data_IF_463407306808
#
_entry.id   IF_463407306808
#
_cell.length_a   1.000
_cell.length_b   1.000
_cell.length_c   1.000
_cell.angle_alpha   90.00
_cell.angle_beta   90.00
_cell.angle_gamma   90.00
#
_symmetry.space_group_name_H-M   'P 1'
#
loop_
_entity.id
_entity.type
_entity.pdbx_description
1 polymer ?
#
# COMPACT_ATOMS: atom_id res chain seq x y z
N UNK A 1 -75.42 18.08 -11.67
CA UNK A 1 -74.63 18.42 -10.90
C UNK A 1 -72.71 17.65 -11.56
N UNK A 2 -73.06 16.95 -12.22
CA UNK A 2 -71.42 15.95 -12.91
C UNK A 2 -70.78 16.94 -13.84
N UNK A 3 -71.63 18.27 -14.38
CA UNK A 3 -70.75 18.97 -15.72
C UNK A 3 -69.43 19.43 -15.10
N UNK A 4 -69.62 19.92 -13.79
CA UNK A 4 -68.63 20.49 -13.53
C UNK A 4 -67.20 20.28 -12.56
N UNK A 5 -67.63 18.84 -12.34
CA UNK A 5 -66.67 18.02 -11.55
C UNK A 5 -65.22 18.19 -13.13
N UNK A 6 -65.65 17.13 -14.19
CA UNK A 6 -65.04 16.96 -15.05
C UNK A 6 -64.14 18.41 -15.80
N UNK A 7 -64.98 19.17 -16.08
CA UNK A 7 -64.03 20.50 -16.17
C UNK A 7 -63.00 20.93 -15.53
N UNK A 8 -62.81 20.31 -14.07
CA UNK A 8 -62.01 20.71 -13.52
C UNK A 8 -60.37 19.87 -13.58
N UNK A 9 -60.67 18.85 -13.80
CA UNK A 9 -59.77 17.74 -14.69
C UNK A 9 -58.83 18.06 -15.55
N UNK A 10 -59.65 18.45 -16.77
CA UNK A 10 -58.94 18.87 -17.95
C UNK A 10 -58.09 20.11 -18.07
N UNK A 11 -57.89 20.50 -17.44
CA UNK A 11 -57.29 22.45 -17.14
C UNK A 11 -55.86 22.19 -16.81
N UNK A 12 -55.19 20.95 -16.00
CA UNK A 12 -53.81 20.41 -16.03
C UNK A 12 -52.75 20.15 -16.79
N UNK A 13 -53.12 19.70 -17.82
CA UNK A 13 -52.00 19.27 -19.01
C UNK A 13 -51.56 20.34 -20.00
N UNK A 14 -51.02 21.80 -19.52
CA UNK A 14 -50.12 21.92 -20.16
C UNK A 14 -48.84 21.59 -20.42
N UNK A 15 -49.06 21.45 -21.80
CA UNK A 15 -48.24 20.42 -22.69
C UNK A 15 -46.76 21.53 -22.92
N UNK A 16 -45.16 21.11 -21.80
CA UNK A 16 -44.52 22.12 -21.74
C UNK A 16 -43.78 22.17 -22.88
N UNK A 17 -43.74 23.69 -23.06
CA UNK A 17 -43.01 24.01 -24.75
C UNK A 17 -42.25 23.26 -24.82
N UNK A 18 -41.89 23.05 -26.58
CA UNK A 18 -41.04 22.07 -26.92
C UNK A 18 -39.62 22.49 -26.40
N UNK A 19 -39.40 23.83 -26.40
CA UNK A 19 -38.05 24.92 -26.38
C UNK A 19 -38.24 24.76 -24.96
N UNK A 20 -38.40 24.51 -24.31
CA UNK A 20 -38.81 24.83 -22.94
C UNK A 20 -38.01 23.40 -22.32
N UNK A 21 -38.54 22.14 -22.63
CA UNK A 21 -38.20 20.84 -22.59
C UNK A 21 -36.96 20.60 -22.80
N UNK A 22 -36.15 21.33 -24.32
CA UNK A 22 -35.20 21.17 -24.56
C UNK A 22 -33.81 21.53 -23.46
N UNK A 23 -34.24 23.03 -23.41
CA UNK A 23 -33.64 23.65 -22.36
C UNK A 23 -33.46 23.00 -20.84
N UNK A 24 -34.60 22.87 -20.37
CA UNK A 24 -34.45 21.65 -19.26
C UNK A 24 -33.54 20.44 -19.38
N UNK A 25 -33.64 19.85 -20.20
CA UNK A 25 -33.04 18.63 -20.52
C UNK A 25 -31.41 18.72 -20.47
N UNK A 26 -31.43 19.83 -21.49
CA UNK A 26 -29.89 20.10 -21.58
C UNK A 26 -28.98 20.53 -20.40
N UNK A 27 -30.10 21.28 -19.46
CA UNK A 27 -29.75 21.73 -17.96
C UNK A 27 -29.65 20.91 -17.17
N UNK A 28 -29.97 20.03 -17.10
CA UNK A 28 -29.83 18.54 -16.30
C UNK A 28 -28.82 17.73 -16.86
N UNK A 29 -28.60 18.12 -17.97
CA UNK A 29 -27.11 17.01 -18.67
C UNK A 29 -26.42 17.76 -18.21
N UNK A 30 -25.80 18.94 -18.11
CA UNK A 30 -24.72 19.92 -17.80
C UNK A 30 -24.21 19.58 -15.90
N UNK A 31 -25.79 19.82 -15.88
CA UNK A 31 -25.55 19.71 -13.86
C UNK A 31 -25.29 17.95 -13.53
N UNK A 32 -25.68 17.09 -14.16
CA UNK A 32 -25.02 15.44 -14.03
C UNK A 32 -23.44 15.48 -14.50
N UNK A 33 -22.83 15.87 -16.03
CA UNK A 33 -21.65 16.01 -15.98
C UNK A 33 -20.58 16.54 -15.13
N UNK A 34 -21.20 17.72 -14.31
CA UNK A 34 -20.71 18.57 -13.79
C UNK A 34 -19.96 17.60 -12.04
N UNK A 35 -21.35 16.99 -11.64
CA UNK A 35 -21.03 16.23 -10.70
C UNK A 35 -20.53 14.86 -10.83
N UNK A 36 -20.65 14.11 -11.70
CA UNK A 36 -19.45 13.24 -12.10
C UNK A 36 -18.38 13.42 -12.37
N UNK A 37 -18.22 14.87 -12.92
CA UNK A 37 -16.82 14.90 -12.89
C UNK A 37 -16.17 15.23 -11.82
N UNK A 38 -17.11 16.27 -10.89
CA UNK A 38 -16.26 16.78 -9.44
C UNK A 38 -15.95 14.93 -8.77
N UNK A 39 -17.01 13.91 -8.98
CA UNK A 39 -16.90 12.57 -7.95
C UNK A 39 -15.56 11.86 -9.38
N UNK A 40 -15.52 11.85 -10.39
CA UNK A 40 -14.05 11.23 -10.90
C UNK A 40 -13.55 11.44 -10.39
N UNK A 41 -12.97 12.82 -10.55
CA UNK A 41 -11.48 13.56 -9.67
C UNK A 41 -11.51 13.42 -8.41
N UNK A 42 -12.66 13.61 -7.16
CA UNK A 42 -12.13 12.97 -6.22
C UNK A 42 -12.05 11.12 -6.17
N UNK A 43 -12.65 10.32 -7.00
CA UNK A 43 -11.73 9.19 -6.48
C UNK A 43 -10.82 8.80 -7.22
N UNK A 44 -9.93 9.91 -8.12
CA UNK A 44 -8.96 9.43 -9.13
C UNK A 44 -7.68 10.08 -8.12
N UNK A 45 -8.16 11.37 -7.03
CA UNK A 45 -7.39 11.74 -6.60
C UNK A 45 -6.84 10.48 -5.01
N UNK A 46 -7.86 9.83 -4.28
CA UNK A 46 -8.17 8.92 -3.43
C UNK A 46 -7.57 7.49 -3.74
N UNK A 47 -6.99 7.64 -5.17
CA UNK A 47 -6.44 6.38 -5.55
C UNK A 47 -4.94 6.66 -3.85
N UNK A 48 -4.90 5.30 -3.01
CA UNK A 48 -3.28 5.52 -2.82
C UNK A 48 -2.34 4.89 -4.08
N UNK A 49 -1.59 5.51 -4.29
CA UNK A 49 -0.34 5.82 -4.69
C UNK A 49 0.01 4.13 -4.85
N UNK A 50 -0.25 3.46 -6.45
CA UNK A 50 -0.72 2.30 -6.04
C UNK A 50 0.65 1.50 -6.00
N UNK A 51 0.93 0.84 -4.19
CA UNK A 51 2.22 0.35 -3.72
C UNK A 51 2.74 -0.72 -4.95
N UNK A 52 4.04 -1.07 -4.64
CA UNK A 52 4.64 -2.02 -5.48
C UNK A 52 3.17 -3.27 -5.51
N UNK A 53 3.69 -3.79 -6.28
CA UNK A 53 2.92 -5.49 -6.71
C UNK A 53 3.83 -6.46 -6.07
N UNK A 54 4.93 -6.20 -5.94
CA UNK A 54 5.75 -7.08 -5.57
C UNK A 54 5.35 -8.02 -4.05
N UNK A 55 5.90 -8.99 -4.18
CA UNK A 55 5.59 -10.25 -2.88
C UNK A 55 6.63 -10.48 -2.16
N UNK A 56 7.29 -10.55 -0.85
CA UNK A 56 8.57 -11.19 -0.44
C UNK A 56 8.43 -12.62 0.55
N UNK A 57 9.16 -13.63 0.85
CA UNK A 57 9.18 -14.53 1.54
C UNK A 57 10.40 -13.94 2.21
N UNK A 58 10.64 -13.99 3.98
CA UNK A 58 11.57 -14.18 4.73
C UNK A 58 11.85 -15.59 5.72
N UNK A 59 12.78 -15.65 5.17
CA UNK A 59 13.29 -17.54 6.16
C UNK A 59 14.38 -17.22 7.42
N UNK A 60 14.35 -18.37 8.13
CA UNK A 60 15.13 -18.17 8.72
C UNK A 60 16.97 -18.22 8.25
N UNK A 61 18.02 -17.55 8.70
CA UNK A 61 19.39 -18.11 8.01
C UNK A 61 19.69 -19.24 8.53
N UNK A 62 19.61 -19.45 9.09
CA UNK A 62 20.18 -20.92 10.00
C UNK A 62 21.75 -21.00 10.92
N UNK A 63 21.88 -19.67 10.64
CA UNK A 63 22.83 -18.90 11.62
C UNK A 63 22.44 -18.49 13.76
N UNK A 64 22.94 -19.40 14.37
CA UNK A 64 22.72 -19.17 15.36
C UNK A 64 22.34 -17.61 15.96
N UNK A 65 21.68 -17.39 16.75
CA UNK A 65 21.24 -16.17 17.66
C UNK A 65 21.61 -16.12 18.82
N UNK A 66 22.15 -15.47 19.58
CA UNK A 66 23.20 -15.24 20.42
C UNK A 66 22.95 -14.04 21.41
N UNK A 67 24.07 -13.40 22.64
CA UNK A 67 23.74 -12.30 23.34
C UNK A 67 24.51 -11.46 22.10
N UNK A 68 25.32 -11.51 21.22
CA UNK A 68 26.05 -11.29 20.43
C UNK A 68 25.14 -9.98 19.78
N UNK A 69 25.95 -9.11 18.64
CA UNK A 69 25.09 -7.65 18.36
C UNK A 69 25.47 -7.67 16.93
N UNK A 70 26.16 -8.82 16.13
CA UNK A 70 26.07 -9.55 14.62
C UNK A 70 25.94 -10.22 14.08
N UNK A 71 24.69 -10.93 15.03
CA UNK A 71 23.83 -12.59 14.21
C UNK A 71 22.83 -11.89 13.16
N UNK A 72 23.42 -13.17 12.19
CA UNK A 72 22.46 -12.57 11.15
C UNK A 72 21.00 -14.03 11.43
N UNK A 73 20.21 -12.67 11.25
CA UNK A 73 18.57 -13.12 11.60
C UNK A 73 18.46 -13.91 10.60
N UNK A 74 18.10 -13.28 9.46
CA UNK A 74 17.00 -14.48 8.14
C UNK A 74 17.81 -13.61 6.79
N UNK A 75 17.11 -14.14 6.17
CA UNK A 75 17.16 -13.88 4.54
C UNK A 75 15.47 -14.15 4.01
N UNK A 76 15.56 -12.58 2.74
CA UNK A 76 14.69 -12.30 2.48
C UNK A 76 14.80 -12.52 1.00
N UNK A 77 13.69 -12.96 0.10
CA UNK A 77 13.33 -13.47 -1.09
C UNK A 77 12.55 -12.65 -1.75
N UNK A 78 12.27 -12.80 -3.32
CA UNK A 78 11.37 -12.40 -3.96
C UNK A 78 10.16 -13.51 -4.14
N UNK A 79 9.14 -13.53 -3.38
CA UNK A 79 7.45 -14.31 -4.06
C UNK A 79 7.12 -13.82 -5.30
N UNK A 80 7.25 -12.86 -5.45
CA UNK A 80 7.22 -12.31 -6.88
C UNK A 80 7.18 -10.61 -6.69
N UNK A 81 8.32 -10.37 -8.30
CA UNK A 81 8.66 -9.01 -8.25
C UNK A 81 8.50 -8.64 -9.63
N UNK A 82 7.59 -7.91 -9.85
CA UNK A 82 7.37 -6.79 -11.24
C UNK A 82 8.26 -5.87 -11.35
N UNK A 83 9.02 -5.29 -10.66
CA UNK A 83 10.02 -4.09 -10.32
C UNK A 83 10.84 -3.56 -9.62
N UNK A 84 12.19 -2.83 -9.85
CA UNK A 84 13.12 -3.01 -8.67
C UNK A 84 12.53 -1.87 -7.88
N UNK A 85 12.62 -1.50 -6.80
CA UNK A 85 12.43 -0.84 -5.16
C UNK A 85 13.86 0.17 -5.06
N UNK A 86 13.22 1.26 -4.80
CA UNK A 86 14.57 2.37 -4.98
C UNK A 86 14.28 2.27 -3.39
N UNK A 87 15.46 2.09 -2.33
CA UNK A 87 15.84 2.25 -0.73
C UNK A 87 15.31 3.79 -0.26
N UNK A 88 15.49 4.64 -0.93
CA UNK A 88 15.03 5.93 -0.82
C UNK A 88 13.72 5.84 -0.22
N UNK A 89 12.82 4.63 -0.59
CA UNK A 89 11.20 4.62 -0.62
C UNK A 89 10.90 3.13 0.41
N UNK A 90 11.72 2.81 0.32
CA UNK A 90 11.45 1.36 1.07
C UNK A 90 11.94 1.41 2.86
N UNK A 91 11.40 1.37 3.83
CA UNK A 91 11.17 1.57 5.52
C UNK A 91 10.92 -0.11 5.61
N UNK A 92 11.95 -0.87 5.99
CA UNK A 92 11.95 -2.16 6.58
C UNK A 92 11.77 -2.01 8.46
N UNK A 93 11.25 -2.58 9.00
CA UNK A 93 11.35 -3.00 10.60
C UNK A 93 11.23 -4.25 10.99
N UNK A 94 11.91 -4.77 12.16
CA UNK A 94 11.43 -5.55 12.55
C UNK A 94 11.30 -5.67 14.28
N UNK A 95 10.66 -6.67 15.02
CA UNK A 95 9.61 -6.40 16.35
C UNK A 95 10.08 -8.03 17.01
N UNK A 96 10.58 -7.50 18.18
CA UNK A 96 10.71 -8.75 18.85
C UNK A 96 10.21 -7.89 20.11
N UNK A 97 9.08 -8.96 20.99
CA UNK A 97 7.80 -8.22 22.01
C UNK A 97 7.60 -6.97 21.50
N UNK A 98 7.72 -6.15 22.63
CA UNK A 98 7.70 -4.62 22.41
C UNK A 98 8.40 -4.13 21.46
N UNK A 99 9.72 -4.17 21.57
CA UNK A 99 10.52 -3.44 20.76
C UNK A 99 10.39 -3.86 19.09
N UNK A 100 10.87 -2.56 18.29
CA UNK A 100 10.76 -2.58 17.17
C UNK A 100 12.58 -1.69 16.77
N UNK A 101 12.49 -2.34 15.95
CA UNK A 101 14.51 -2.06 14.94
C UNK A 101 13.97 -1.57 13.82
N UNK A 102 14.83 -0.39 13.37
CA UNK A 102 14.59 0.14 11.72
C UNK A 102 15.89 -0.63 10.97
N UNK A 103 15.33 -1.06 10.07
CA UNK A 103 16.86 -1.71 9.15
C UNK A 103 17.30 -0.92 7.87
N UNK A 104 18.66 -0.80 7.70
CA UNK A 104 19.20 -0.42 6.94
C UNK A 104 20.29 -0.52 6.08
N UNK A 105 20.36 -0.31 4.24
CA UNK A 105 21.21 -1.06 3.88
C UNK A 105 22.60 0.00 4.41
N UNK A 106 22.69 0.73 4.84
CA UNK A 106 23.99 1.55 5.86
C UNK A 106 24.14 1.42 7.40
N UNK A 107 25.33 1.91 8.00
CA UNK A 107 25.82 1.55 8.90
C UNK A 107 25.26 2.24 10.15
N UNK A 108 24.02 2.70 10.43
CA UNK A 108 23.15 3.69 11.00
C UNK A 108 22.60 3.05 12.26
N UNK A 109 21.40 2.18 11.45
CA UNK A 109 20.23 1.56 12.30
C UNK A 109 21.23 0.42 13.00
N UNK A 110 20.07 -0.55 13.75
CA UNK A 110 20.33 -1.28 14.48
C UNK A 110 19.95 -2.86 13.95
N UNK A 111 19.46 -2.62 13.09
CA UNK A 111 19.18 -3.51 11.62
C UNK A 111 20.22 -3.24 10.40
N UNK A 112 20.86 -4.26 10.33
CA UNK A 112 21.76 -4.18 8.99
C UNK A 112 21.12 -5.14 8.04
N UNK A 113 21.26 -4.59 6.85
CA UNK A 113 20.91 -4.75 5.16
C UNK A 113 21.84 -5.23 4.49
N UNK A 114 22.10 -6.53 4.45
CA UNK A 114 23.58 -7.33 3.30
C UNK A 114 22.65 -7.42 2.26
N UNK A 115 22.70 -7.02 1.40
CA UNK A 115 22.50 -7.33 -0.93
C UNK A 115 23.55 -7.96 -1.19
N UNK A 116 22.60 -8.81 -2.23
CA UNK A 116 23.67 -9.75 -3.10
C UNK A 116 23.61 -9.04 -4.76
N UNK A 117 22.42 -8.09 -4.50
CA UNK A 117 22.61 -7.39 -5.66
C UNK A 117 23.79 -6.55 -6.24
N UNK A 118 23.76 -5.83 -6.95
CA UNK A 118 24.70 -5.01 -7.67
C UNK A 118 24.68 -3.70 -7.96
N UNK A 119 23.27 -3.18 -7.54
CA UNK A 119 22.73 -1.68 -7.14
C UNK A 119 22.84 -1.50 -6.00
N UNK A 120 23.61 -0.74 -5.21
CA UNK A 120 23.14 -0.53 -3.45
C UNK A 120 22.36 0.59 -3.55
N UNK A 121 22.08 1.31 -4.73
CA UNK A 121 20.76 2.03 -4.61
C UNK A 121 18.66 1.36 -4.52
N UNK A 122 18.95 0.08 -5.22
CA UNK A 122 17.64 -0.82 -5.43
C UNK A 122 17.81 -1.97 -4.85
N UNK A 123 16.72 -2.31 -4.11
CA UNK A 123 16.14 -3.79 -4.13
C UNK A 123 15.99 -4.13 -5.35
N UNK A 124 16.45 -4.98 -5.84
CA UNK A 124 16.53 -5.64 -7.19
C UNK A 124 15.94 -6.88 -7.15
N UNK A 125 14.89 -6.79 -8.30
CA UNK A 125 14.02 -8.28 -8.47
C UNK A 125 14.81 -9.65 -8.83
N UNK A 126 15.76 -9.73 -8.68
CA UNK A 126 16.39 -10.62 -8.71
C UNK A 126 17.48 -11.55 -7.44
N UNK A 127 17.32 -10.12 -6.35
CA UNK A 127 18.62 -10.45 -5.17
C UNK A 127 17.71 -11.20 -4.00
N UNK A 128 18.63 -11.80 -2.92
CA UNK A 128 18.32 -11.63 -1.94
C UNK A 128 18.60 -10.82 -0.86
N UNK A 129 18.35 -10.72 0.09
CA UNK A 129 18.62 -9.48 1.37
C UNK A 129 19.35 -10.40 2.48
N UNK A 130 19.91 -10.48 3.17
CA UNK A 130 20.59 -10.80 4.40
C UNK A 130 20.45 -9.69 5.42
N UNK A 131 19.57 -10.04 6.35
CA UNK A 131 19.34 -9.02 7.53
C UNK A 131 20.45 -9.61 8.99
N UNK A 132 21.21 -8.86 9.74
CA UNK A 132 21.89 -8.83 10.34
C UNK A 132 21.59 -7.96 11.64
N UNK A 133 22.22 -8.48 12.96
CA UNK A 133 22.12 -7.05 13.94
C UNK A 133 23.64 -6.39 13.70
N UNK A 134 23.49 -4.95 14.24
CA UNK A 134 24.50 -3.99 14.11
C UNK A 134 24.42 -3.25 15.39
N UNK A 135 25.52 -3.77 16.37
CA UNK A 135 25.61 -3.54 17.32
C UNK A 135 24.50 -3.06 18.41
N UNK A 136 23.12 -3.73 18.14
CA UNK A 136 22.17 -3.76 19.16
C UNK A 136 21.52 -5.81 18.98
N UNK A 137 21.45 -6.05 20.53
CA UNK A 137 20.99 -7.49 20.61
C UNK A 137 19.40 -7.68 20.25
N UNK A 138 18.79 -7.89 19.22
CA UNK A 138 17.59 -8.30 18.67
C UNK A 138 16.96 -9.81 19.05
N UNK A 139 17.59 -10.83 19.13
CA UNK A 139 17.70 -11.91 19.26
C UNK A 139 18.79 -12.39 20.13
N UNK A 140 18.12 -12.89 21.59
CA UNK A 140 19.31 -13.85 22.31
C UNK A 140 18.86 -15.27 23.00
N UNK A 141 18.71 -15.74 21.24
CA UNK A 141 18.60 -17.16 21.25
C UNK A 141 17.46 -17.70 20.33
N UNK A 142 16.49 -18.88 20.18
CA UNK A 142 15.54 -18.69 19.48
C UNK A 142 14.05 -17.53 20.43
N UNK A 143 13.19 -17.39 19.21
CA UNK A 143 12.33 -16.08 19.00
C UNK A 143 11.84 -15.72 17.89
N UNK A 144 10.59 -15.46 17.51
CA UNK A 144 10.06 -14.81 16.38
C UNK A 144 10.45 -13.36 16.55
N UNK A 145 10.50 -13.31 15.49
CA UNK A 145 11.04 -11.90 14.98
C UNK A 145 9.71 -11.77 14.02
N UNK A 146 9.08 -10.34 14.57
CA UNK A 146 7.94 -9.74 13.04
C UNK A 146 8.17 -8.70 12.54
N UNK A 147 7.91 -8.92 11.40
CA UNK A 147 8.43 -7.94 10.23
C UNK A 147 7.43 -6.89 9.57
N UNK A 148 7.93 -6.08 9.06
CA UNK A 148 7.02 -5.16 8.62
C UNK A 148 7.81 -4.10 7.73
N UNK A 149 7.15 -4.27 6.44
CA UNK A 149 7.99 -3.73 5.12
C UNK A 149 6.99 -2.51 4.14
N UNK A 150 7.38 -1.15 4.30
CA UNK A 150 6.89 -0.64 3.19
C UNK A 150 7.69 0.10 2.20
N UNK A 151 6.93 0.68 0.93
CA UNK A 151 7.38 1.00 -0.14
C UNK A 151 6.40 2.62 -1.08
N UNK A 152 7.09 3.44 -0.62
CA UNK A 152 5.97 5.05 -0.72
C UNK A 152 5.28 4.92 0.43
N UNK A 153 5.28 4.57 1.38
CA UNK A 153 4.24 4.19 2.32
C UNK A 153 3.47 3.34 2.96
N UNK A 154 2.95 2.41 1.14
CA UNK A 154 2.68 1.40 1.35
C UNK A 154 2.68 0.18 1.98
N UNK A 155 2.30 -0.50 2.44
CA UNK A 155 2.34 -2.14 2.96
C UNK A 155 3.38 -2.86 1.81
N UNK A 156 4.27 -3.59 2.01
CA UNK A 156 4.65 -4.31 1.07
C UNK A 156 3.76 -5.63 1.30
N UNK A 157 3.03 -6.80 0.34
CA UNK A 157 3.01 -7.74 0.80
C UNK A 157 4.11 -8.87 1.08
N UNK A 158 4.07 -9.80 2.30
CA UNK A 158 5.02 -10.98 2.20
C UNK A 158 4.88 -11.18 3.86
N UNK A 159 5.97 -12.29 4.58
CA UNK A 159 6.43 -12.52 5.59
C UNK A 159 6.13 -12.01 6.78
N UNK A 160 5.05 -12.09 7.65
CA UNK A 160 4.90 -11.03 8.87
C UNK A 160 5.79 -11.41 9.98
N UNK A 161 6.03 -12.48 10.02
CA UNK A 161 7.02 -13.10 11.27
C UNK A 161 7.72 -14.33 11.06
N UNK A 162 9.07 -14.40 11.57
CA UNK A 162 9.97 -15.54 11.39
C UNK A 162 10.48 -15.96 12.39
N UNK A 163 10.75 -17.34 12.70
CA UNK A 163 11.22 -18.19 13.99
C UNK A 163 12.36 -18.49 13.12
N UNK A 164 13.62 -17.76 14.29
CA UNK A 164 14.86 -17.30 14.09
C UNK A 164 15.22 -18.53 15.24
N UNK A 165 16.58 -19.23 15.39
CA UNK A 165 17.31 -20.11 16.09
C UNK A 165 18.91 -19.65 16.31
#
# INVERSE_FOLDING_TARGET
>A
MEDIEMKNEMKNEQAVSPVIATILMVAITVVLAGVLYVWANSLAADQPESGTRNSYTATDASAATSEATDDTLMRITWQHAEDDLNWAFVVMKLTVGDNTFDCSTGEAEECSIGQDGSDGALWETGEFLTLSENGAQIADGPTDIGMYVTYRGTAVAGTSSVSVA
#
